data_IF_913609653661
#
_entry.id   IF_913609653661
#
_cell.length_a   1.000
_cell.length_b   1.000
_cell.length_c   1.000
_cell.angle_alpha   90.00
_cell.angle_beta   90.00
_cell.angle_gamma   90.00
#
_symmetry.space_group_name_H-M   'P 1'
#
loop_
_entity.id
_entity.type
_entity.pdbx_description
1 polymer ?
#
# COMPACT_ATOMS: atom_id res chain seq x y z
N UNK A 1 -11.42 6.69 0.04
CA UNK A 1 -11.43 5.46 0.11
C UNK A 1 -13.18 5.20 0.09
N UNK A 2 -13.65 3.74 -1.12
CA UNK A 2 -15.03 3.80 -1.33
C UNK A 2 -15.08 2.55 -0.11
N UNK A 3 -16.57 2.13 -0.06
CA UNK A 3 -16.66 1.32 1.29
C UNK A 3 -15.62 -0.42 1.40
N UNK A 4 -15.40 -1.01 -0.16
CA UNK A 4 -14.80 -1.73 -0.25
C UNK A 4 -12.83 -1.77 -0.25
N UNK A 5 -12.28 -0.35 -0.73
CA UNK A 5 -11.10 -0.17 -0.08
C UNK A 5 -10.77 0.05 1.13
N UNK A 6 -11.80 0.50 1.93
CA UNK A 6 -11.58 1.11 3.97
C UNK A 6 -12.10 -0.48 4.47
N UNK A 7 -12.96 -1.27 3.84
CA UNK A 7 -12.85 -2.87 4.98
C UNK A 7 -11.54 -3.49 4.08
N UNK A 8 -10.51 -3.55 3.04
CA UNK A 8 -9.65 -3.95 3.02
C UNK A 8 -8.46 -3.52 3.58
N UNK A 9 -8.60 -2.23 3.46
CA UNK A 9 -7.22 -1.40 5.00
C UNK A 9 -7.20 -2.05 5.95
N UNK A 10 -8.56 -2.11 6.69
CA UNK A 10 -9.14 -2.43 8.11
C UNK A 10 -8.68 -3.92 8.30
N UNK A 11 -9.20 -4.75 7.41
CA UNK A 11 -8.15 -6.13 7.12
C UNK A 11 -6.89 -6.31 7.48
N UNK A 12 -6.14 -5.70 6.61
CA UNK A 12 -4.67 -5.30 6.42
C UNK A 12 -4.32 -4.82 7.97
N UNK A 13 -4.42 -4.09 8.43
CA UNK A 13 -4.62 -3.23 9.62
C UNK A 13 -4.14 -4.46 10.44
N UNK A 14 -5.19 -5.38 10.77
CA UNK A 14 -5.93 -5.94 12.17
C UNK A 14 -5.67 -7.60 11.98
N UNK A 15 -4.52 -7.91 10.66
CA UNK A 15 -3.96 -8.84 10.24
C UNK A 15 -2.65 -9.47 10.19
N UNK A 16 -1.81 -10.42 10.62
CA UNK A 16 -0.35 -10.90 9.98
C UNK A 16 -0.51 -10.91 8.65
N UNK A 17 -1.09 -11.47 8.36
CA UNK A 17 -0.80 -11.99 6.62
C UNK A 17 -2.53 -11.34 5.82
N UNK A 18 -2.19 -10.58 5.18
CA UNK A 18 -3.70 -10.00 4.18
C UNK A 18 -3.53 -10.27 2.68
N UNK A 19 -4.35 -10.37 1.72
CA UNK A 19 -4.81 -10.59 0.46
C UNK A 19 -5.67 -9.35 -0.14
N UNK A 20 -4.96 -8.73 -0.59
CA UNK A 20 -5.97 -7.84 -1.79
C UNK A 20 -6.13 -7.97 -2.77
N UNK A 21 -7.31 -8.24 -3.14
CA UNK A 21 -7.61 -8.64 -4.74
C UNK A 21 -8.60 -7.97 -5.25
N UNK A 22 -8.83 -7.45 -6.93
CA UNK A 22 -9.64 -6.79 -7.40
C UNK A 22 -9.19 -7.07 -9.07
N UNK A 23 -10.12 -6.19 -9.95
CA UNK A 23 -9.57 -6.02 -11.65
C UNK A 23 -8.41 -4.97 -11.49
N UNK A 24 -8.28 -5.10 -12.52
CA UNK A 24 -7.06 -3.76 -12.90
C UNK A 24 -8.28 -2.74 -12.59
N UNK A 25 -7.56 -1.13 -12.20
CA UNK A 25 -7.57 -0.19 -11.89
C UNK A 25 -8.80 -0.18 -10.46
N UNK A 26 -8.96 -1.04 -9.73
CA UNK A 26 -9.55 -0.72 -8.58
C UNK A 26 -9.21 -0.46 -7.61
N UNK A 27 -7.71 0.27 -7.69
CA UNK A 27 -7.11 1.07 -6.65
C UNK A 27 -6.30 0.25 -5.95
N UNK A 28 -5.92 -0.67 -5.58
CA UNK A 28 -5.38 -1.92 -5.07
C UNK A 28 -3.70 -1.35 -4.30
N UNK A 29 -3.02 -0.63 -5.44
CA UNK A 29 -1.99 -0.04 -5.68
C UNK A 29 -1.99 1.39 -4.32
N UNK A 30 -3.05 1.92 -4.45
CA UNK A 30 -3.53 3.08 -3.84
C UNK A 30 -3.16 2.90 -2.19
N UNK A 31 -4.10 1.35 -2.36
CA UNK A 31 -3.94 0.87 -0.33
C UNK A 31 -2.78 0.44 -0.23
N UNK A 32 -1.94 -0.20 -1.34
CA UNK A 32 -0.67 -0.38 -0.60
C UNK A 32 0.12 0.41 -0.27
N UNK A 33 0.11 2.04 -0.98
CA UNK A 33 0.52 3.07 -0.34
C UNK A 33 0.07 4.00 0.75
N UNK A 34 -1.01 4.02 0.82
CA UNK A 34 -1.79 4.07 2.15
C UNK A 34 -1.36 3.14 3.19
N UNK A 35 -1.22 2.51 3.27
CA UNK A 35 -0.70 1.24 4.42
C UNK A 35 0.81 1.93 4.67
N UNK A 36 1.74 2.01 3.37
CA UNK A 36 3.05 1.70 3.96
C UNK A 36 3.23 3.18 4.57
N UNK A 37 2.41 4.20 4.48
CA UNK A 37 2.06 5.42 5.22
C UNK A 37 1.99 5.23 6.21
N UNK A 38 0.99 4.66 6.52
CA UNK A 38 0.64 4.46 7.98
C UNK A 38 1.31 3.78 8.64
N UNK A 39 1.98 3.06 8.34
CA UNK A 39 3.66 2.14 9.42
C UNK A 39 3.79 2.88 9.33
N UNK A 40 4.77 4.00 8.27
CA UNK A 40 6.06 4.64 8.36
C UNK A 40 5.79 5.71 9.73
N UNK A 41 4.04 6.43 9.28
CA UNK A 41 4.25 7.20 10.31
C UNK A 41 4.12 6.81 11.95
N UNK A 42 3.50 5.86 11.97
CA UNK A 42 2.85 5.03 13.43
C UNK A 42 3.57 4.26 13.56
N UNK A 43 4.96 3.32 13.13
CA UNK A 43 5.78 2.64 13.25
C UNK A 43 7.49 3.20 13.03
N UNK A 44 8.40 2.64 13.98
CA UNK A 44 9.47 2.27 13.22
C UNK A 44 9.95 1.89 12.43
N UNK A 45 8.94 0.32 11.83
CA UNK A 45 9.73 -1.00 11.20
C UNK A 45 10.15 -0.56 9.92
N UNK A 46 11.01 -1.35 9.81
CA UNK A 46 11.52 -1.29 8.23
C UNK A 46 10.55 -2.09 7.44
N UNK A 47 9.93 -1.30 5.83
CA UNK A 47 8.76 -1.62 5.09
C UNK A 47 10.01 -2.22 3.84
N UNK A 48 9.53 -3.90 3.78
CA UNK A 48 10.16 -4.00 2.54
C UNK A 48 8.94 -4.26 1.69
N UNK A 49 9.58 -3.54 0.59
CA UNK A 49 8.84 -4.01 -0.92
C UNK A 49 8.95 -4.56 -2.11
N UNK A 50 8.32 -5.63 -2.77
CA UNK A 50 8.72 -6.49 -3.24
C UNK A 50 7.92 -6.52 -4.70
N UNK A 51 8.57 -6.21 -6.05
CA UNK A 51 7.31 -6.72 -7.40
C UNK A 51 8.26 -7.69 -8.27
N UNK A 52 6.89 -7.63 -9.07
CA UNK A 52 7.42 -8.23 -9.98
C UNK A 52 8.06 -7.71 -10.92
N UNK A 53 7.92 -6.58 -11.57
CA UNK A 53 8.48 -5.96 -12.74
C UNK A 53 8.97 -4.43 -12.08
N UNK A 54 10.11 -4.30 -12.63
CA UNK A 54 10.54 -2.59 -12.14
C UNK A 54 9.71 -1.72 -12.67
N UNK A 55 8.88 -1.64 -13.81
CA UNK A 55 8.07 -0.72 -13.80
C UNK A 55 6.85 -0.43 -12.91
N UNK A 56 6.33 -1.72 -12.18
CA UNK A 56 5.51 -1.60 -10.82
C UNK A 56 6.50 -0.92 -9.87
N UNK A 57 7.27 -1.50 -9.51
CA UNK A 57 7.63 -0.84 -8.30
C UNK A 57 8.12 0.76 -8.73
N UNK A 58 8.47 1.49 -9.86
CA UNK A 58 8.57 2.50 -9.82
C UNK A 58 7.43 3.31 -9.70
N UNK A 59 6.38 2.38 -10.07
CA UNK A 59 5.28 3.45 -10.11
C UNK A 59 4.58 3.29 -8.44
N UNK A 60 5.35 2.41 -7.95
CA UNK A 60 4.72 2.15 -6.54
C UNK A 60 5.08 3.32 -5.86
N UNK A 61 6.91 3.25 -6.04
CA UNK A 61 7.54 4.19 -5.09
C UNK A 61 7.16 5.46 -5.57
N UNK A 62 6.66 5.93 -6.64
CA UNK A 62 6.49 7.33 -7.02
C UNK A 62 4.58 7.59 -6.24
N UNK A 63 3.91 6.92 -5.90
CA UNK A 63 2.83 6.92 -4.88
C UNK A 63 3.52 6.75 -3.89
N UNK A 64 4.67 6.30 -3.36
CA UNK A 64 5.00 6.65 -1.74
C UNK A 64 5.07 7.88 -1.84
N UNK A 65 6.08 8.81 -2.91
CA UNK A 65 6.80 9.90 -2.40
C UNK A 65 5.42 11.19 -2.31
N UNK A 66 4.68 10.83 -3.48
CA UNK A 66 3.13 11.38 -3.32
C UNK A 66 2.84 11.92 -2.07
N UNK A 67 2.55 10.06 -1.26
CA UNK A 67 1.92 10.52 -0.24
C UNK A 67 2.86 10.45 1.01
N UNK A 68 3.76 11.21 0.92
CA UNK A 68 4.54 12.03 1.67
C UNK A 68 5.40 11.42 2.46
N UNK A 69 6.00 10.28 1.77
CA UNK A 69 7.57 9.65 2.64
C UNK A 69 8.04 9.92 2.08
N UNK A 70 9.40 10.21 2.43
CA UNK A 70 10.60 11.05 1.77
C UNK A 70 11.63 9.83 0.99
N UNK A 71 12.14 10.61 0.03
CA UNK A 71 13.48 9.48 -0.38
C UNK A 71 14.11 9.49 0.62
#
# INVERSE_FOLDING_TARGET
LDDLQAESLKSVLSQSISLIQGPPGTGKSFIGALLAKILYDFTQNTILVVCYTNHALDQFLEDLLKSGIPE
#
